data_IF_396272673105
#
_entry.id   IF_396272673105
#
_cell.length_a   1.000
_cell.length_b   1.000
_cell.length_c   1.000
_cell.angle_alpha   90.00
_cell.angle_beta   90.00
_cell.angle_gamma   90.00
#
_symmetry.space_group_name_H-M   'P 1'
#
loop_
_entity.id
_entity.type
_entity.pdbx_description
1 polymer ?
#
# COMPACT_ATOMS: atom_id res chain seq x y z
N UNK A 1 -14.30 -5.19 1.84
CA UNK A 1 -15.49 -5.48 0.84
C UNK A 1 -16.37 -4.41 0.35
N UNK A 2 -15.77 -3.61 -0.20
CA UNK A 2 -16.03 -2.43 -0.85
C UNK A 2 -16.30 -1.03 -0.05
N UNK A 3 -16.40 -1.05 1.18
CA UNK A 3 -17.27 -0.15 2.26
C UNK A 3 -15.86 0.77 2.65
N UNK A 4 -15.49 1.91 2.52
CA UNK A 4 -14.55 2.54 3.29
C UNK A 4 -14.47 2.86 4.66
N UNK A 5 -13.65 2.51 5.60
CA UNK A 5 -13.56 3.06 7.28
C UNK A 5 -13.26 4.72 7.01
N UNK A 6 -13.84 5.16 8.09
CA UNK A 6 -14.33 6.34 8.33
C UNK A 6 -12.78 6.70 8.44
N UNK A 7 -11.73 7.10 7.75
CA UNK A 7 -10.43 7.42 7.99
C UNK A 7 -10.57 8.38 9.28
N UNK A 8 -11.15 9.84 9.29
CA UNK A 8 -11.38 10.66 9.93
C UNK A 8 -10.61 10.79 11.33
N UNK A 9 -10.99 9.85 12.19
CA UNK A 9 -10.33 9.54 13.79
C UNK A 9 -9.24 8.70 13.61
N UNK A 10 -9.26 8.02 12.59
CA UNK A 10 -7.72 7.16 12.23
C UNK A 10 -6.79 7.93 12.06
N UNK A 11 -6.81 8.99 11.16
CA UNK A 11 -5.64 10.01 10.76
C UNK A 11 -5.76 10.68 11.89
N UNK A 12 -6.75 11.40 12.90
CA UNK A 12 -6.08 11.87 13.88
C UNK A 12 -5.34 11.25 14.89
N UNK A 13 -5.81 9.73 15.26
CA UNK A 13 -4.72 9.33 16.38
C UNK A 13 -3.62 8.93 15.63
N UNK A 14 -3.63 8.42 14.63
CA UNK A 14 -1.62 8.81 13.73
C UNK A 14 -0.99 9.49 14.10
N UNK A 15 -1.95 11.20 13.62
CA UNK A 15 -1.25 12.01 14.40
C UNK A 15 -0.72 12.64 15.71
N UNK A 16 -1.79 12.42 16.80
CA UNK A 16 -1.41 11.97 18.13
C UNK A 16 -0.40 11.70 18.41
N UNK A 17 -0.11 10.62 17.85
CA UNK A 17 0.97 9.45 18.75
C UNK A 17 1.70 9.02 17.47
N UNK A 18 2.18 9.82 16.46
CA UNK A 18 3.15 10.10 15.62
C UNK A 18 3.30 8.01 14.92
N UNK A 19 2.45 7.71 14.49
CA UNK A 19 1.89 6.32 14.20
C UNK A 19 2.00 6.55 12.34
N UNK A 20 2.97 5.20 12.08
CA UNK A 20 2.02 5.12 10.85
C UNK A 20 0.81 4.74 10.47
N UNK A 21 0.52 5.06 9.28
CA UNK A 21 -0.66 4.04 8.47
C UNK A 21 -0.24 2.88 7.17
N UNK A 22 -0.79 1.87 7.48
CA UNK A 22 -0.59 1.28 5.85
C UNK A 22 -2.35 0.86 5.86
N UNK A 23 -2.65 1.22 4.80
CA UNK A 23 -3.80 0.62 4.20
C UNK A 23 -3.39 -0.50 3.34
N UNK A 24 -4.61 -1.54 3.86
CA UNK A 24 -4.86 -2.52 2.80
C UNK A 24 -6.63 -2.26 2.34
N UNK A 25 -5.92 -2.12 1.15
CA UNK A 25 -6.89 -1.38 0.25
C UNK A 25 -7.56 -2.53 -1.15
N UNK A 26 -7.60 -3.51 -0.87
CA UNK A 26 -7.17 -4.89 -1.52
C UNK A 26 -8.69 -4.94 -2.16
N UNK A 27 -9.52 -4.44 -1.03
CA UNK A 27 -11.02 -4.36 -2.15
C UNK A 27 -11.51 -2.84 -2.89
N UNK A 28 -10.93 -2.02 -2.04
CA UNK A 28 -10.66 -0.74 -2.76
C UNK A 28 -10.58 0.05 -3.86
N UNK A 29 -10.89 -0.83 -4.83
CA UNK A 29 -10.29 -0.50 -6.31
C UNK A 29 -11.54 0.69 -6.75
N UNK A 30 -10.61 2.04 -7.12
CA UNK A 30 -11.70 2.91 -7.36
C UNK A 30 -12.24 3.66 -6.57
N UNK A 31 -12.44 3.20 -5.43
CA UNK A 31 -13.22 3.81 -4.06
C UNK A 31 -12.65 4.95 -3.82
N UNK A 32 -13.82 5.99 -3.00
CA UNK A 32 -13.27 6.89 -2.40
C UNK A 32 -13.78 7.22 -1.49
N UNK A 33 -13.01 7.92 -0.37
CA UNK A 33 -13.93 8.54 0.73
C UNK A 33 -13.50 10.02 0.69
N UNK A 34 -14.58 10.52 1.47
CA UNK A 34 -14.80 12.07 1.22
C UNK A 34 -13.71 12.49 0.01
N UNK A 35 -13.99 12.20 -1.09
CA UNK A 35 -13.60 12.78 -2.43
C UNK A 35 -12.17 12.01 -2.49
N UNK A 36 -11.57 11.56 -2.06
CA UNK A 36 -10.37 11.08 -2.11
C UNK A 36 -10.21 9.76 -2.22
N UNK A 37 -9.29 9.33 -2.95
CA UNK A 37 -9.17 8.02 -3.63
C UNK A 37 -8.56 7.00 -2.03
N UNK A 38 -9.06 5.54 -2.15
CA UNK A 38 -8.56 4.76 -1.07
C UNK A 38 -7.44 4.62 -1.29
N UNK A 39 -6.28 4.03 -0.59
CA UNK A 39 -5.48 3.84 -0.62
C UNK A 39 -4.22 4.75 -0.97
N UNK A 40 -4.94 5.92 -0.79
CA UNK A 40 -3.97 7.69 -0.81
C UNK A 40 -3.95 8.45 0.45
N UNK A 41 -4.33 7.87 1.74
CA UNK A 41 -4.16 8.15 3.54
C UNK A 41 -3.07 7.79 3.74
N UNK A 42 -2.17 6.81 4.16
CA UNK A 42 -1.60 6.59 4.87
C UNK A 42 -0.07 6.33 4.04
N UNK A 43 1.13 6.52 4.75
CA UNK A 43 2.58 6.10 4.00
C UNK A 43 2.69 5.00 3.15
N UNK A 44 1.79 3.70 3.35
CA UNK A 44 1.74 3.30 2.77
C UNK A 44 0.64 2.62 1.76
N UNK A 45 0.18 1.83 0.91
CA UNK A 45 -1.35 1.16 0.83
C UNK A 45 -1.31 -0.22 -0.05
N UNK A 46 -1.48 -1.24 0.26
CA UNK A 46 -1.99 -2.35 -0.51
C UNK A 46 -2.74 -2.71 -1.64
N UNK A 47 -2.99 -3.22 -2.06
CA UNK A 47 -3.77 -3.99 -3.75
C UNK A 47 -3.44 -5.18 -3.62
N UNK A 48 -4.55 -5.11 -4.41
CA UNK A 48 -4.59 -7.04 -4.97
C UNK A 48 -5.41 -6.90 -6.02
N UNK A 49 -4.68 -8.04 -6.53
CA UNK A 49 -5.59 -8.07 -8.21
C UNK A 49 -5.93 -9.89 -8.77
N UNK A 50 -6.03 -10.13 -7.22
CA UNK A 50 -6.55 -11.50 -7.04
C UNK A 50 -7.89 -11.51 -8.05
N UNK A 51 -8.34 -13.15 -8.57
CA UNK A 51 -9.24 -13.01 -9.47
C UNK A 51 -10.63 -12.59 -9.08
N UNK A 52 -11.19 -12.37 -7.94
CA UNK A 52 -12.30 -11.99 -6.95
C UNK A 52 -12.07 -10.91 -6.70
N UNK A 53 -11.77 -9.74 -7.63
CA UNK A 53 -11.29 -8.34 -7.49
C UNK A 53 -11.68 -7.74 -8.42
N UNK A 54 -12.49 -6.72 -8.24
CA UNK A 54 -13.06 -5.30 -9.64
C UNK A 54 -11.78 -5.37 -10.28
N UNK A 55 -10.53 -5.61 -10.39
CA UNK A 55 -9.65 -5.49 -11.66
C UNK A 55 -8.58 -6.79 -10.87
N UNK A 56 -7.93 -8.09 -12.17
CA UNK A 56 -7.46 -9.08 -11.88
C UNK A 56 -6.00 -9.52 -13.14
N UNK A 57 -5.46 -9.44 -12.43
CA UNK A 57 -4.04 -9.82 -13.18
C UNK A 57 -4.06 -11.63 -12.93
N UNK A 58 -5.07 -12.67 -12.42
CA UNK A 58 -4.81 -13.62 -11.63
C UNK A 58 -4.23 -14.10 -10.83
N UNK A 59 -3.09 -13.93 -10.49
CA UNK A 59 -2.05 -13.53 -9.35
C UNK A 59 -1.59 -12.03 -9.44
N UNK A 60 -1.39 -11.39 -8.46
CA UNK A 60 -0.95 -9.82 -8.26
C UNK A 60 -1.33 -9.14 -7.43
N UNK A 61 -0.34 -7.58 -7.20
CA UNK A 61 -0.53 -7.03 -5.96
C UNK A 61 0.11 -6.16 -6.14
N UNK A 62 -0.32 -4.81 -5.37
CA UNK A 62 0.62 -3.34 -5.78
C UNK A 62 0.19 -2.93 -4.31
N UNK A 63 1.86 -2.30 -4.16
CA UNK A 63 2.82 -1.31 -2.70
C UNK A 63 2.67 -0.02 -3.28
N UNK A 64 1.32 1.04 -3.17
CA UNK A 64 1.63 2.49 -3.06
C UNK A 64 2.23 3.64 -2.31
N UNK A 65 3.10 3.99 -2.88
CA UNK A 65 3.67 5.26 -1.62
C UNK A 65 4.24 6.56 -1.98
N UNK A 66 4.00 7.51 -1.80
CA UNK A 66 4.80 9.06 -2.27
C UNK A 66 6.10 8.58 -1.45
N UNK A 67 6.03 8.34 -0.52
CA UNK A 67 7.98 8.14 -0.29
C UNK A 67 8.80 7.38 -0.86
N UNK A 68 9.80 8.15 -1.51
CA UNK A 68 10.77 7.27 -2.35
C UNK A 68 11.42 6.61 -1.79
N UNK A 69 11.71 6.73 -0.45
CA UNK A 69 12.70 5.70 0.40
C UNK A 69 12.26 4.70 1.03
N UNK A 70 10.67 4.52 0.76
CA UNK A 70 9.66 3.63 1.07
C UNK A 70 9.72 2.84 -0.31
N UNK A 71 9.56 3.35 -1.04
CA UNK A 71 9.47 2.75 -2.81
C UNK A 71 10.63 1.91 -2.21
N UNK A 72 11.73 2.42 -2.44
CA UNK A 72 12.83 1.84 -2.85
C UNK A 72 13.47 0.63 -1.90
N UNK A 73 12.77 0.47 -0.60
CA UNK A 73 13.01 -0.32 0.47
C UNK A 73 12.29 -1.83 0.14
N UNK A 74 10.75 -1.38 -0.58
CA UNK A 74 9.85 -1.89 -0.97
C UNK A 74 10.23 -3.03 -2.24
N UNK A 75 10.68 -2.01 -2.85
CA UNK A 75 11.60 -2.80 -4.14
C UNK A 75 12.66 -4.10 -3.86
N UNK A 76 13.66 -3.62 -2.93
CA UNK A 76 14.45 -4.39 -2.44
C UNK A 76 13.87 -5.70 -1.40
N UNK A 77 12.96 -5.44 -0.41
CA UNK A 77 12.35 -6.41 -0.29
C UNK A 77 11.50 -7.65 -0.68
N UNK A 78 10.86 -7.40 -2.26
CA UNK A 78 10.25 -8.00 -3.07
C UNK A 78 11.59 -8.81 -3.66
N UNK A 79 12.72 -8.00 -4.19
CA UNK A 79 13.79 -8.60 -5.04
C UNK A 79 15.00 -9.43 -3.62
N UNK A 80 14.03 -9.85 -2.52
CA UNK A 80 14.77 -10.69 -1.68
C UNK A 80 15.62 -10.19 -0.94
N UNK A 81 15.57 -8.73 -1.12
CA UNK A 81 17.32 -7.84 -0.95
C UNK A 81 18.45 -7.95 -1.12
N UNK A 82 18.24 -8.60 -2.29
CA UNK A 82 19.41 -8.59 -3.51
C UNK A 82 19.86 -7.21 -4.05
N UNK A 83 21.48 -6.93 -3.66
CA UNK A 83 22.34 -6.16 -4.09
C UNK A 83 22.09 -5.77 -5.64
N UNK A 84 21.14 -4.18 -6.29
CA UNK A 84 21.87 -4.20 -7.22
C UNK A 84 23.18 -4.21 -8.07
N UNK A 85 23.34 -5.12 -9.23
CA UNK A 85 24.44 -5.80 -9.83
C UNK A 85 25.49 -6.81 -9.39
N UNK A 86 24.88 -7.10 -7.91
CA UNK A 86 25.42 -8.06 -7.18
C UNK A 86 24.54 -8.65 -6.81
N UNK A 87 24.18 -10.16 -7.91
CA UNK A 87 23.30 -10.85 -7.55
C UNK A 87 23.63 -11.81 -6.20
N UNK A 88 22.78 -12.60 -5.24
CA UNK A 88 22.70 -13.46 -4.33
C UNK A 88 23.59 -12.52 -3.55
N UNK A 89 24.05 -11.28 -3.09
CA UNK A 89 24.45 -10.60 -2.13
C UNK A 89 23.39 -9.85 -2.04
N UNK A 90 22.93 -9.56 -0.31
CA UNK A 90 21.74 -9.13 0.12
C UNK A 90 22.28 -7.75 1.02
N UNK A 91 21.26 -7.14 1.06
CA UNK A 91 21.45 -6.09 2.02
C UNK A 91 21.42 -6.14 3.47
#
# INVERSE_FOLDING_TARGET
>A
FGLPVDMEPLLALAERHGLAIIEDAAEMHGQTWRGRPCGSFGELSTFSFYPNKHLTTGEGGMVLTDDDSLAERCRSLRNLCFQPGRRFVHN
#
